data_IF_383058959632
#
_entry.id   IF_383058959632
#
_cell.length_a   1.000
_cell.length_b   1.000
_cell.length_c   1.000
_cell.angle_alpha   90.00
_cell.angle_beta   90.00
_cell.angle_gamma   90.00
#
_symmetry.space_group_name_H-M   'P 1'
#
loop_
_entity.id
_entity.type
_entity.pdbx_description
1 polymer ?
#
# COMPACT_ATOMS: atom_id res chain seq x y z
N UNK A 1 -5.80 9.13 -8.46
CA UNK A 1 -5.29 9.88 -9.35
C UNK A 1 -6.01 11.08 -9.85
N UNK A 2 -6.78 11.91 -9.17
CA UNK A 2 -7.66 12.90 -9.51
C UNK A 2 -7.11 13.73 -10.56
N UNK A 3 -5.79 13.94 -10.10
CA UNK A 3 -5.22 15.55 -10.59
C UNK A 3 -4.29 15.35 -11.78
N UNK A 4 -3.95 13.89 -12.30
CA UNK A 4 -2.87 13.65 -13.28
C UNK A 4 -1.73 14.39 -13.35
N UNK A 5 -0.76 14.22 -12.18
CA UNK A 5 0.21 14.86 -11.33
C UNK A 5 1.33 14.30 -12.06
N UNK A 6 2.14 14.34 -12.55
CA UNK A 6 3.71 13.82 -13.08
C UNK A 6 4.37 13.48 -11.88
N UNK A 7 4.48 13.66 -10.70
CA UNK A 7 4.69 12.76 -9.64
C UNK A 7 3.65 11.91 -8.76
N UNK A 8 2.74 11.78 -9.90
CA UNK A 8 2.03 10.69 -9.39
C UNK A 8 2.54 8.89 -9.21
N UNK A 9 3.20 8.99 -10.50
CA UNK A 9 4.07 7.78 -9.89
C UNK A 9 4.91 7.39 -8.75
N UNK A 10 5.67 8.51 -8.50
CA UNK A 10 6.69 8.67 -7.82
C UNK A 10 6.12 8.80 -6.46
N UNK A 11 4.90 8.86 -6.32
CA UNK A 11 4.05 8.89 -5.08
C UNK A 11 3.36 7.80 -4.95
N UNK A 12 2.67 7.10 -6.13
CA UNK A 12 2.39 5.46 -6.16
C UNK A 12 3.22 4.72 -5.51
N UNK A 13 4.72 4.71 -6.30
CA UNK A 13 5.91 3.86 -5.58
C UNK A 13 6.46 4.08 -4.27
N UNK A 14 5.76 5.38 -3.63
CA UNK A 14 6.43 5.48 -1.96
C UNK A 14 5.53 4.82 -1.34
N UNK A 15 3.42 5.10 -1.43
CA UNK A 15 2.32 4.69 -0.93
C UNK A 15 2.88 3.28 -0.87
N UNK A 16 3.34 2.29 -2.04
CA UNK A 16 3.39 0.82 -2.21
C UNK A 16 4.05 0.52 -1.30
N UNK A 17 5.79 1.06 -1.41
CA UNK A 17 6.90 1.07 0.01
C UNK A 17 6.07 1.10 1.25
N UNK A 18 5.66 1.77 1.47
CA UNK A 18 4.88 2.12 3.15
C UNK A 18 4.01 1.26 2.89
N UNK A 19 2.94 0.70 2.67
CA UNK A 19 1.84 -0.09 2.38
C UNK A 19 2.49 -1.95 2.63
N UNK A 20 3.55 -1.91 1.73
CA UNK A 20 4.31 -2.93 1.93
C UNK A 20 5.00 -3.39 3.69
N UNK A 21 5.68 -1.98 4.04
CA UNK A 21 6.61 -2.31 5.27
C UNK A 21 5.34 -2.61 6.24
N UNK A 22 4.48 -2.19 6.47
CA UNK A 22 3.11 -1.76 7.61
C UNK A 22 2.57 -3.33 7.58
N UNK A 23 2.10 -3.86 6.29
CA UNK A 23 1.55 -5.06 5.96
C UNK A 23 2.56 -6.24 6.47
N UNK A 24 4.03 -6.30 6.10
CA UNK A 24 5.14 -7.08 6.57
C UNK A 24 4.82 -7.26 8.10
N UNK A 25 5.15 -5.90 8.89
CA UNK A 25 4.80 -5.80 10.36
C UNK A 25 3.53 -6.46 10.98
N UNK A 26 2.83 -6.18 10.48
CA UNK A 26 0.92 -6.12 11.06
C UNK A 26 0.65 -7.60 10.73
N UNK A 27 1.46 -8.14 9.53
CA UNK A 27 1.23 -9.78 9.73
C UNK A 27 1.78 -10.56 10.91
N UNK A 28 3.26 -9.76 11.22
CA UNK A 28 3.73 -10.95 12.30
C UNK A 28 2.73 -10.96 13.11
N UNK A 29 1.59 -10.06 14.10
CA UNK A 29 0.66 -10.20 14.94
C UNK A 29 -0.71 -10.53 14.40
N UNK A 30 -1.14 -11.60 15.08
CA UNK A 30 -2.23 -12.97 14.98
C UNK A 30 -3.43 -11.65 15.32
N UNK A 31 -3.67 -10.60 16.00
CA UNK A 31 -5.02 -10.14 16.32
C UNK A 31 -5.34 -9.28 15.49
N UNK A 32 -6.76 -9.55 15.16
CA UNK A 32 -7.91 -9.20 14.22
C UNK A 32 -7.76 -7.96 13.48
N UNK A 33 -7.41 -6.94 14.39
CA UNK A 33 -7.11 -5.73 14.14
C UNK A 33 -6.10 -5.70 12.79
N UNK A 34 -4.48 -6.12 13.43
CA UNK A 34 -3.53 -6.49 12.60
C UNK A 34 -3.31 -7.37 11.61
N UNK A 35 -4.39 -8.22 11.35
CA UNK A 35 -4.93 -8.96 10.31
C UNK A 35 -5.57 -8.13 8.77
N UNK A 36 -6.41 -7.78 9.49
CA UNK A 36 -7.83 -6.67 8.78
C UNK A 36 -6.17 -5.54 8.28
N UNK A 37 -5.35 -5.17 9.11
CA UNK A 37 -4.96 -3.74 8.44
C UNK A 37 -3.97 -4.20 7.33
N UNK A 38 -3.15 -5.27 7.53
CA UNK A 38 -2.42 -6.07 6.48
C UNK A 38 -3.21 -6.36 5.38
N UNK A 39 -4.10 -6.86 5.27
CA UNK A 39 -4.94 -7.28 4.30
C UNK A 39 -5.36 -5.78 3.89
N UNK A 40 -5.73 -4.70 4.01
CA UNK A 40 -6.03 -3.30 3.59
C UNK A 40 -4.41 -2.78 2.60
N UNK A 41 -3.51 -2.71 3.47
CA UNK A 41 -2.16 -2.16 3.10
C UNK A 41 -1.89 -3.13 1.68
N UNK A 42 -2.05 -4.43 1.97
CA UNK A 42 -1.32 -5.07 0.58
C UNK A 42 -2.32 -4.64 -0.76
N UNK A 43 -3.37 -4.98 -0.73
CA UNK A 43 -4.64 -4.16 -1.23
C UNK A 43 -4.14 -3.00 -2.37
N UNK A 44 -3.98 -1.71 -1.15
CA UNK A 44 -3.93 -1.12 -1.72
C UNK A 44 -2.29 -0.29 -2.28
N UNK A 45 -1.42 -1.36 -2.21
CA UNK A 45 -0.20 -1.90 -2.76
C UNK A 45 -0.50 -1.99 -3.81
N UNK A 46 -1.19 -3.54 -4.64
CA UNK A 46 -1.54 -3.45 -5.36
C UNK A 46 -2.05 -2.40 -6.55
N UNK A 47 -2.96 -2.02 -5.79
CA UNK A 47 -3.56 -0.94 -6.62
C UNK A 47 -3.01 0.29 -7.15
N UNK A 48 -1.99 0.57 -6.28
CA UNK A 48 -0.62 1.34 -6.63
C UNK A 48 -0.07 1.13 -7.72
N UNK A 49 0.47 -0.36 -7.65
CA UNK A 49 1.63 -0.78 -8.60
C UNK A 49 0.73 -1.00 -9.50
N UNK A 50 -0.23 -0.84 -10.18
CA UNK A 50 -1.14 -0.98 -11.05
C UNK A 50 -1.57 0.31 -11.90
N UNK A 51 -1.69 1.62 -10.98
CA UNK A 51 -1.73 2.76 -11.63
C UNK A 51 -0.17 3.44 -11.73
N UNK A 52 1.11 2.89 -10.99
CA UNK A 52 1.94 2.94 -11.74
C UNK A 52 2.60 2.85 -12.75
N UNK A 53 2.70 1.34 -13.54
CA UNK A 53 2.65 0.80 -14.68
C UNK A 53 2.63 2.12 -15.84
#
# INVERSE_FOLDING_TARGET
MSRNSNLAKTLCKLCTDICDACAKECEMFKDQHCQECAKICRECAQASRTMAS
#
